data_IF_095107594817
#
_entry.id   IF_095107594817
#
_cell.length_a   1.000
_cell.length_b   1.000
_cell.length_c   1.000
_cell.angle_alpha   90.00
_cell.angle_beta   90.00
_cell.angle_gamma   90.00
#
_symmetry.space_group_name_H-M   'P 1'
#
loop_
_entity.id
_entity.type
_entity.pdbx_description
1 polymer ?
#
# COMPACT_ATOMS: atom_id res chain seq x y z
N UNK A 1 51.26 -5.81 -46.09
CA UNK A 1 50.58 -6.45 -45.59
C UNK A 1 49.86 -5.92 -44.10
N UNK A 2 50.66 -4.79 -43.47
CA UNK A 2 50.14 -3.56 -42.27
C UNK A 2 48.74 -3.05 -42.96
N UNK A 3 48.78 -2.44 -43.57
CA UNK A 3 48.04 -1.60 -43.94
C UNK A 3 46.49 -2.01 -44.52
N UNK A 4 46.87 -3.65 -44.50
CA UNK A 4 44.66 -4.50 -44.74
C UNK A 4 44.58 -4.55 -43.35
N UNK A 5 45.71 -4.65 -42.15
CA UNK A 5 45.32 -5.27 -41.07
C UNK A 5 44.54 -4.02 -40.21
N UNK A 6 45.42 -3.00 -40.20
CA UNK A 6 45.18 -1.82 -39.88
C UNK A 6 43.07 -1.00 -40.21
N UNK A 7 43.08 -1.23 -41.80
CA UNK A 7 41.96 -1.18 -42.40
C UNK A 7 40.46 -1.86 -41.68
N UNK A 8 40.99 -3.40 -41.22
CA UNK A 8 40.06 -4.59 -40.81
C UNK A 8 39.84 -4.15 -39.28
N UNK A 9 40.80 -3.69 -38.65
CA UNK A 9 40.75 -3.29 -36.96
C UNK A 9 39.96 -2.02 -36.94
N UNK A 10 40.06 -0.82 -37.60
CA UNK A 10 39.20 0.04 -37.80
C UNK A 10 37.73 -0.05 -38.28
N UNK A 11 37.48 -1.18 -39.21
CA UNK A 11 36.20 -1.66 -39.32
C UNK A 11 35.63 -1.82 -38.24
N UNK A 12 36.22 -2.75 -37.76
CA UNK A 12 35.73 -3.71 -36.18
C UNK A 12 35.64 -3.16 -35.17
N UNK A 13 36.46 -2.08 -35.02
CA UNK A 13 35.82 -0.85 -33.98
C UNK A 13 34.61 0.03 -34.53
N UNK A 14 34.85 0.29 -35.70
CA UNK A 14 33.60 1.04 -36.36
C UNK A 14 32.21 0.49 -36.16
N UNK A 15 31.90 -0.96 -36.57
CA UNK A 15 31.06 -2.10 -36.28
C UNK A 15 31.10 -2.19 -35.14
N UNK A 16 32.32 -2.18 -34.02
CA UNK A 16 31.67 -2.31 -32.50
C UNK A 16 30.77 -1.39 -32.03
N UNK A 17 31.18 -0.25 -32.50
CA UNK A 17 30.88 0.81 -32.22
C UNK A 17 29.66 1.52 -32.24
N UNK A 18 28.58 0.91 -33.95
CA UNK A 18 27.70 0.60 -34.56
C UNK A 18 26.55 -0.40 -33.96
N UNK A 19 26.98 -1.46 -33.14
CA UNK A 19 26.32 -2.25 -32.92
C UNK A 19 26.39 -2.54 -31.28
N UNK A 20 26.70 -1.04 -30.56
CA UNK A 20 26.10 -0.79 -29.37
C UNK A 20 24.59 -0.37 -29.57
N UNK A 21 23.87 -1.12 -29.47
CA UNK A 21 22.71 -0.96 -29.30
C UNK A 21 22.76 -0.09 -27.85
N UNK A 22 22.61 1.15 -27.55
CA UNK A 22 22.55 1.47 -26.55
C UNK A 22 20.93 1.76 -26.15
N UNK A 23 20.58 0.94 -25.31
CA UNK A 23 19.11 0.85 -24.52
C UNK A 23 19.21 2.66 -24.25
N UNK A 24 18.29 2.80 -25.12
CA UNK A 24 18.18 4.43 -24.76
C UNK A 24 16.57 3.75 -23.78
N UNK A 25 17.22 3.46 -22.63
CA UNK A 25 16.09 4.08 -21.90
C UNK A 25 15.34 5.30 -21.83
N UNK A 26 13.96 5.23 -22.55
CA UNK A 26 13.14 6.62 -22.05
C UNK A 26 13.31 7.44 -21.34
N UNK A 27 14.22 8.78 -21.03
CA UNK A 27 14.53 9.76 -20.20
C UNK A 27 12.56 9.81 -19.69
N UNK A 28 13.41 9.81 -18.30
CA UNK A 28 12.48 10.07 -17.29
C UNK A 28 11.73 11.71 -17.22
N UNK A 29 10.61 11.63 -17.26
CA UNK A 29 9.83 12.78 -16.95
C UNK A 29 10.06 13.80 -15.74
N UNK A 30 10.09 15.01 -16.16
CA UNK A 30 10.41 16.17 -14.76
C UNK A 30 9.74 15.56 -13.57
N UNK A 31 8.29 15.13 -13.81
CA UNK A 31 7.72 14.20 -12.67
C UNK A 31 8.54 13.16 -11.96
N UNK A 32 8.77 12.03 -12.99
CA UNK A 32 9.05 11.09 -12.30
C UNK A 32 10.89 11.48 -12.06
N UNK A 33 11.72 12.60 -12.51
CA UNK A 33 12.57 12.98 -11.31
C UNK A 33 12.93 14.00 -9.98
N UNK A 34 11.22 13.66 -9.93
CA UNK A 34 10.54 14.65 -8.54
C UNK A 34 11.31 15.89 -8.93
N UNK A 35 11.25 16.77 -9.92
CA UNK A 35 11.28 18.05 -9.66
C UNK A 35 9.87 18.86 -9.93
N UNK A 36 9.45 18.40 -8.68
CA UNK A 36 8.08 19.29 -8.22
C UNK A 36 8.17 20.91 -8.09
N UNK A 37 7.19 21.23 -8.69
CA UNK A 37 7.13 22.47 -8.28
C UNK A 37 5.90 23.30 -7.18
N UNK A 38 5.13 22.07 -6.58
CA UNK A 38 3.85 22.47 -5.81
C UNK A 38 3.10 21.00 -5.52
N UNK A 39 3.45 20.18 -4.26
CA UNK A 39 2.38 19.54 -3.91
C UNK A 39 0.93 20.18 -3.59
N UNK A 40 0.19 18.90 -3.77
CA UNK A 40 -1.41 19.17 -3.36
C UNK A 40 -1.80 17.79 -2.38
N UNK A 41 -2.69 18.05 -1.14
CA UNK A 41 -3.84 17.10 -0.80
C UNK A 41 -5.22 16.96 -1.94
N UNK A 42 -4.82 15.56 -2.55
CA UNK A 42 -5.93 15.20 -3.51
C UNK A 42 -6.94 14.52 -2.62
N UNK A 43 -8.28 14.38 -3.37
CA UNK A 43 -9.39 13.11 -3.69
C UNK A 43 -8.56 12.39 -4.86
N UNK A 44 -9.31 11.02 -4.31
CA UNK A 44 -9.79 9.94 -5.89
C UNK A 44 -10.87 11.15 -6.95
N UNK A 45 -9.86 10.87 -8.06
CA UNK A 45 -10.74 11.42 -9.40
C UNK A 45 -11.56 10.69 -10.35
N UNK A 46 -11.19 9.54 -10.15
CA UNK A 46 -12.07 8.47 -10.51
C UNK A 46 -13.21 7.62 -9.83
N UNK A 47 -14.10 6.70 -10.30
CA UNK A 47 -15.34 6.72 -9.37
C UNK A 47 -15.52 5.61 -10.03
N UNK A 48 -15.72 3.85 -10.01
CA UNK A 48 -16.22 2.86 -10.77
C UNK A 48 -17.26 2.09 -9.99
N UNK A 49 -18.10 2.04 -10.35
CA UNK A 49 -19.33 1.55 -9.59
C UNK A 49 -19.70 0.33 -9.75
N UNK A 50 -19.76 -0.81 -8.80
CA UNK A 50 -19.74 -2.18 -8.97
C UNK A 50 -20.95 -2.66 -8.57
N UNK A 51 -21.45 -3.55 -8.38
CA UNK A 51 -22.98 -4.27 -7.87
C UNK A 51 -22.86 -4.70 -6.43
N UNK A 52 -21.56 -4.61 -5.67
CA UNK A 52 -21.51 -4.34 -4.66
C UNK A 52 -20.46 -3.49 -3.48
N UNK A 53 -20.34 -2.81 -4.52
CA UNK A 53 -19.64 -1.41 -3.77
C UNK A 53 -19.09 -1.14 -5.36
N UNK A 54 -17.73 0.28 -4.47
CA UNK A 54 -17.44 1.40 -5.62
C UNK A 54 -15.49 1.13 -5.45
N UNK A 55 -15.12 1.23 -6.12
CA UNK A 55 -14.10 1.70 -6.49
C UNK A 55 -13.17 2.92 -7.07
N UNK A 56 -12.60 3.61 -6.10
CA UNK A 56 -12.30 5.23 -6.18
C UNK A 56 -10.43 4.84 -6.58
N UNK A 57 -10.33 5.60 -7.88
CA UNK A 57 -8.89 6.09 -8.33
C UNK A 57 -8.25 7.62 -7.98
N UNK A 58 -7.07 7.53 -7.12
CA UNK A 58 -6.25 8.65 -7.93
C UNK A 58 -6.11 8.91 -8.90
N UNK A 59 -5.46 10.30 -9.54
CA UNK A 59 -4.87 10.00 -10.55
C UNK A 59 -3.49 10.21 -10.62
N UNK A 60 -3.14 8.52 -11.29
CA UNK A 60 -1.57 8.35 -11.16
C UNK A 60 -0.93 9.02 -12.19
N UNK A 61 -1.38 10.17 -13.13
CA UNK A 61 -0.67 11.22 -13.55
C UNK A 61 -0.04 11.94 -13.01
N UNK A 62 -0.75 12.38 -11.92
CA UNK A 62 -0.23 13.80 -11.06
C UNK A 62 1.22 13.81 -10.38
N UNK A 63 1.61 14.75 -10.95
CA UNK A 63 3.69 14.32 -10.69
C UNK A 63 3.53 14.37 -9.55
N UNK A 64 3.38 14.23 -8.19
CA UNK A 64 3.24 13.44 -7.24
C UNK A 64 3.52 12.18 -7.24
N UNK A 65 2.62 11.35 -7.67
CA UNK A 65 2.47 9.90 -7.64
C UNK A 65 3.38 9.13 -8.45
N UNK A 66 3.68 10.25 -10.11
CA UNK A 66 5.03 9.79 -10.77
C UNK A 66 6.32 10.06 -10.13
N UNK A 67 6.93 10.88 -9.25
CA UNK A 67 7.63 11.05 -8.33
C UNK A 67 7.67 9.98 -7.88
N UNK A 68 6.83 9.74 -7.08
CA UNK A 68 6.92 8.64 -5.70
C UNK A 68 6.74 7.11 -6.57
N UNK A 69 6.61 7.03 -7.94
CA UNK A 69 6.02 5.56 -8.52
C UNK A 69 5.22 4.96 -8.23
N UNK A 70 4.36 5.14 -7.16
CA UNK A 70 3.13 4.97 -7.17
C UNK A 70 1.20 4.96 -7.65
N UNK A 71 0.60 4.17 -7.29
CA UNK A 71 -0.78 4.31 -7.82
C UNK A 71 -1.30 3.69 -6.38
N UNK A 72 -2.20 4.85 -6.12
CA UNK A 72 -3.58 4.67 -5.35
C UNK A 72 -5.00 4.76 -5.89
N UNK A 73 -5.62 3.87 -4.48
CA UNK A 73 -6.92 3.69 -4.86
C UNK A 73 -7.32 3.43 -3.18
N UNK A 74 -8.73 3.75 -3.63
CA UNK A 74 -9.75 3.66 -2.05
C UNK A 74 -11.20 2.25 -2.88
N UNK A 75 -11.28 0.96 -1.96
CA UNK A 75 -12.15 0.41 -2.39
C UNK A 75 -13.46 0.35 -1.19
N UNK A 76 -14.47 0.54 -1.34
CA UNK A 76 -15.84 0.02 -0.38
C UNK A 76 -16.65 -0.57 -0.85
N UNK A 77 -16.84 -1.55 0.17
CA UNK A 77 -17.36 -2.99 -0.28
C UNK A 77 -18.54 -3.03 0.42
N UNK A 78 -19.90 -2.86 0.20
CA UNK A 78 -20.92 -3.33 0.98
C UNK A 78 -21.07 -4.53 2.14
N UNK A 79 -22.00 -4.31 2.70
CA UNK A 79 -22.13 -5.74 3.42
C UNK A 79 -22.71 -7.00 2.52
N UNK A 80 -22.20 -8.28 2.37
CA UNK A 80 -22.32 -9.38 1.80
C UNK A 80 -21.78 -8.85 0.34
N UNK A 81 -20.47 -8.32 0.36
CA UNK A 81 -19.95 -8.31 -0.82
C UNK A 81 -18.61 -8.83 -1.24
N UNK A 82 -18.36 -9.38 -2.63
CA UNK A 82 -16.95 -9.87 -3.11
C UNK A 82 -16.54 -9.30 -4.00
N UNK A 83 -15.31 -8.58 -3.47
CA UNK A 83 -13.74 -8.24 -4.48
C UNK A 83 -13.14 -9.33 -5.04
N UNK A 84 -13.54 -9.14 -6.35
CA UNK A 84 -13.45 -10.52 -6.86
C UNK A 84 -11.70 -10.80 -7.00
N UNK A 85 -11.07 -12.00 -7.14
CA UNK A 85 -9.86 -12.38 -6.91
C UNK A 85 -9.34 -11.72 -8.17
N UNK A 86 -8.42 -11.27 -8.15
CA UNK A 86 -7.08 -10.59 -9.16
C UNK A 86 -5.76 -10.80 -8.14
N UNK A 87 -4.62 -10.85 -9.10
CA UNK A 87 -3.00 -10.84 -8.87
C UNK A 87 -2.75 -8.92 -9.73
N UNK A 88 -1.13 -8.64 -8.91
CA UNK A 88 -0.79 -7.68 -10.17
C UNK A 88 0.81 -7.69 -10.04
N UNK A 89 1.30 -6.93 -10.92
CA UNK A 89 3.20 -7.31 -10.87
C UNK A 89 3.70 -6.38 -9.77
N UNK A 90 3.38 -5.58 -9.40
CA UNK A 90 3.77 -4.71 -7.99
C UNK A 90 3.36 -5.23 -6.60
N UNK A 91 3.83 -4.77 -5.35
CA UNK A 91 3.40 -4.90 -4.19
C UNK A 91 2.47 -3.76 -3.96
N UNK A 92 1.30 -4.03 -2.93
CA UNK A 92 0.77 -3.26 -2.58
C UNK A 92 0.44 -3.50 -0.66
N UNK A 93 0.61 -2.18 -0.51
CA UNK A 93 0.13 -2.28 0.87
C UNK A 93 -1.56 -1.66 1.22
N UNK A 94 -2.57 -2.25 1.78
CA UNK A 94 -4.10 -1.93 2.02
C UNK A 94 -4.44 -1.53 3.71
N UNK A 95 -4.65 -0.52 3.66
CA UNK A 95 -5.06 -0.23 5.11
C UNK A 95 -6.60 -0.51 5.41
N UNK A 96 -6.82 -0.68 6.29
CA UNK A 96 -8.48 -0.98 6.49
C UNK A 96 -8.66 0.51 7.31
N UNK A 97 -9.73 1.33 6.72
CA UNK A 97 -9.95 2.62 7.37
C UNK A 97 -11.28 2.25 8.24
N UNK A 98 -12.20 1.16 7.86
CA UNK A 98 -13.38 0.92 8.86
C UNK A 98 -13.93 0.20 7.94
N UNK A 99 -14.52 -1.11 9.05
CA UNK A 99 -15.17 -2.07 9.19
C UNK A 99 -14.33 -3.27 9.54
N UNK A 100 -15.04 -4.56 8.95
CA UNK A 100 -14.08 -5.97 8.67
C UNK A 100 -14.72 -6.99 7.64
N UNK A 101 -14.17 -7.62 7.64
CA UNK A 101 -14.24 -8.61 6.34
C UNK A 101 -12.67 -10.09 6.21
N UNK A 102 -13.49 -10.24 5.32
CA UNK A 102 -11.78 -11.72 5.48
C UNK A 102 -11.20 -11.46 4.20
N UNK A 103 -9.84 -11.77 4.30
CA UNK A 103 -9.20 -11.85 3.39
C UNK A 103 -8.30 -13.11 2.66
N UNK A 104 -8.19 -13.32 1.90
CA UNK A 104 -6.98 -14.56 1.36
C UNK A 104 -6.09 -14.36 0.54
N UNK A 105 -4.80 -14.36 0.41
CA UNK A 105 -4.00 -13.91 -0.29
C UNK A 105 -3.16 -15.96 -0.93
N UNK A 106 -3.55 -15.67 -2.00
CA UNK A 106 -2.72 -17.02 -2.23
C UNK A 106 -1.54 -17.29 -2.97
N UNK A 107 -0.71 -18.31 -2.52
CA UNK A 107 0.63 -18.64 -2.80
C UNK A 107 0.83 -19.54 -3.60
N UNK A 108 1.04 -19.51 -5.28
CA UNK A 108 1.28 -20.41 -5.78
C UNK A 108 2.22 -21.84 -5.28
N UNK A 109 1.95 -22.68 -5.24
CA UNK A 109 2.59 -23.90 -4.67
C UNK A 109 2.34 -24.23 -3.49
N UNK A 110 1.69 -23.23 -2.58
CA UNK A 110 1.01 -23.66 -1.39
C UNK A 110 0.40 -24.80 -0.93
N UNK A 111 0.42 -25.35 0.25
CA UNK A 111 -1.02 -26.49 0.36
C UNK A 111 -2.17 -25.72 0.87
N UNK A 112 -3.34 -26.58 0.50
CA UNK A 112 -4.29 -26.06 0.76
C UNK A 112 -4.38 -26.73 2.53
N UNK A 113 -4.13 -25.76 3.58
CA UNK A 113 -4.03 -26.13 5.01
C UNK A 113 -5.67 -25.99 5.68
N UNK A 114 -6.21 -25.40 5.46
CA UNK A 114 -7.88 -25.41 5.47
C UNK A 114 -8.51 -26.78 5.00
N UNK A 115 -9.07 -27.47 6.02
CA UNK A 115 -9.64 -29.14 5.18
C UNK A 115 -11.29 -29.02 6.13
N UNK A 116 -12.08 -29.75 5.84
CA UNK A 116 -12.99 -29.92 6.27
C UNK A 116 -13.20 -30.99 7.41
N UNK A 117 -12.45 -32.03 7.33
CA UNK A 117 -11.95 -33.24 8.49
C UNK A 117 -10.56 -32.92 9.15
N UNK A 118 -10.65 -32.37 10.75
CA UNK A 118 -11.34 -32.71 11.82
C UNK A 118 -11.53 -32.01 12.87
N UNK A 119 -12.88 -31.79 13.28
CA UNK A 119 -13.26 -31.07 14.69
C UNK A 119 -13.16 -32.26 15.36
N UNK A 120 -12.07 -32.07 16.13
CA UNK A 120 -11.70 -33.01 17.12
C UNK A 120 -12.59 -33.32 18.45
N UNK A 121 -13.02 -34.26 19.57
CA UNK A 121 -14.20 -34.79 19.75
C UNK A 121 -15.37 -33.48 20.78
N UNK A 122 -14.76 -32.36 20.72
CA UNK A 122 -15.23 -31.23 21.25
C UNK A 122 -16.03 -30.08 20.79
N UNK A 123 -16.09 -30.63 19.26
CA UNK A 123 -17.18 -29.31 18.75
C UNK A 123 -18.53 -29.66 18.42
N UNK A 124 -18.99 -30.70 19.08
CA UNK A 124 -20.44 -30.75 18.78
C UNK A 124 -21.20 -29.78 20.00
N UNK A 125 -20.88 -28.51 19.88
CA UNK A 125 -22.01 -27.71 20.30
C UNK A 125 -22.67 -26.67 18.64
N UNK A 126 -23.51 -27.25 18.17
CA UNK A 126 -24.85 -26.14 18.16
C UNK A 126 -24.70 -25.77 16.68
N UNK A 127 -24.39 -26.18 15.52
CA UNK A 127 -25.74 -25.05 14.72
C UNK A 127 -26.54 -26.18 13.86
N UNK A 128 -28.17 -25.10 14.47
CA UNK A 128 -28.96 -26.19 14.31
C UNK A 128 -29.32 -27.18 12.94
N UNK A 129 -30.49 -28.56 13.66
CA UNK A 129 -30.90 -29.07 12.40
C UNK A 129 -31.50 -28.35 11.79
N UNK A 130 -31.40 -28.42 10.07
CA UNK A 130 -32.12 -28.61 9.20
C UNK A 130 -31.48 -29.18 8.01
N UNK A 131 -31.80 -30.26 7.48
CA UNK A 131 -32.16 -30.90 5.68
C UNK A 131 -30.54 -31.01 5.31
N UNK A 132 -29.85 -31.88 5.38
CA UNK A 132 -29.51 -33.18 4.22
C UNK A 132 -28.56 -32.41 3.23
N UNK A 133 -27.56 -31.69 3.82
CA UNK A 133 -26.71 -31.27 2.61
C UNK A 133 -25.83 -32.17 2.84
N UNK A 134 -24.73 -32.71 1.70
CA UNK A 134 -23.58 -33.40 1.75
C UNK A 134 -22.88 -32.83 2.31
N UNK A 135 -21.75 -32.96 3.49
CA UNK A 135 -20.80 -32.59 3.58
C UNK A 135 -19.79 -31.97 2.77
N UNK A 136 -19.87 -30.43 2.55
CA UNK A 136 -19.06 -29.60 1.86
C UNK A 136 -17.79 -30.10 2.01
N UNK A 137 -17.05 -31.06 1.12
CA UNK A 137 -15.36 -31.41 1.12
C UNK A 137 -14.97 -30.07 0.53
N UNK A 138 -14.16 -29.19 1.38
CA UNK A 138 -13.91 -27.58 0.66
C UNK A 138 -12.14 -27.91 1.60
N UNK A 139 -11.74 -27.57 0.84
CA UNK A 139 -10.18 -27.36 0.80
C UNK A 139 -9.38 -26.14 0.03
N UNK A 140 -8.53 -25.04 0.71
CA UNK A 140 -8.93 -23.81 0.67
C UNK A 140 -7.15 -23.30 1.38
N UNK A 141 -6.67 -22.38 0.74
CA UNK A 141 -5.81 -21.90 1.66
C UNK A 141 -6.01 -21.30 2.49
N UNK A 142 -5.08 -20.57 3.15
CA UNK A 142 -5.42 -19.24 5.26
C UNK A 142 -6.75 -18.56 4.62
N UNK A 143 -7.44 -18.16 5.44
CA UNK A 143 -8.80 -17.18 5.13
C UNK A 143 -8.04 -15.79 6.71
N UNK A 144 -8.04 -14.66 6.35
CA UNK A 144 -7.48 -13.91 7.48
C UNK A 144 -8.89 -13.20 7.55
N UNK A 145 -9.20 -12.91 9.05
CA UNK A 145 -9.44 -12.05 9.55
C UNK A 145 -9.49 -10.77 9.36
N UNK A 146 -10.06 -9.42 8.94
CA UNK A 146 -9.40 -8.26 9.11
C UNK A 146 -10.19 -7.25 9.46
N UNK A 147 -9.39 -6.33 9.97
CA UNK A 147 -10.58 -5.24 10.92
C UNK A 147 -10.02 -3.81 10.77
N UNK A 148 -10.62 -2.98 10.75
CA UNK A 148 -10.43 -1.34 11.26
C UNK A 148 -8.99 -1.37 11.82
N UNK A 149 -7.64 -0.64 10.97
CA UNK A 149 -6.63 -0.12 12.08
C UNK A 149 -5.74 -1.77 11.25
N UNK A 150 -6.22 -2.88 10.19
CA UNK A 150 -5.19 -3.65 9.96
C UNK A 150 -4.62 -3.08 8.68
N UNK A 151 -3.13 -2.76 8.67
CA UNK A 151 -2.26 -2.83 7.31
C UNK A 151 -1.97 -4.12 6.95
N UNK A 152 -2.51 -4.66 5.71
CA UNK A 152 -1.99 -5.98 5.03
C UNK A 152 -1.16 -5.48 3.92
N UNK A 153 -0.30 -6.38 3.78
CA UNK A 153 0.75 -6.60 2.67
C UNK A 153 0.45 -7.73 1.72
N UNK A 154 0.35 -7.34 0.80
CA UNK A 154 -0.12 -8.04 -0.79
C UNK A 154 1.12 -8.04 -1.89
N UNK A 155 1.85 -9.33 -2.07
CA UNK A 155 3.25 -9.34 -2.71
C UNK A 155 2.84 -8.91 -4.17
N UNK A 156 3.59 -9.12 -5.11
CA UNK A 156 3.55 -9.31 -6.62
C UNK A 156 3.30 -10.48 -6.88
N UNK A 157 2.52 -10.98 -7.71
CA UNK A 157 1.86 -11.98 -8.29
C UNK A 157 1.31 -12.72 -8.04
N UNK A 158 0.89 -12.07 -6.46
CA UNK A 158 -0.07 -13.13 -5.15
C UNK A 158 -1.60 -12.88 -5.67
N UNK A 159 -2.07 -14.05 -6.02
CA UNK A 159 -3.47 -13.89 -6.45
C UNK A 159 -4.26 -13.90 -4.90
N UNK A 160 -5.45 -12.85 -4.75
CA UNK A 160 -6.11 -12.35 -3.19
C UNK A 160 -7.67 -11.75 -3.79
N UNK A 161 -8.29 -11.98 -2.45
CA UNK A 161 -9.88 -12.00 -2.67
C UNK A 161 -10.47 -11.40 -1.56
N UNK A 162 -11.33 -10.38 -1.25
CA UNK A 162 -11.66 -9.81 -0.63
C UNK A 162 -13.50 -10.00 0.52
N UNK A 163 -13.80 -10.71 1.08
CA UNK A 163 -15.43 -10.45 1.37
C UNK A 163 -15.52 -9.37 2.84
N UNK A 164 -16.49 -8.68 2.14
CA UNK A 164 -16.91 -8.58 3.93
C UNK A 164 -18.25 -9.38 4.46
N UNK A 165 -18.20 -10.15 5.31
CA UNK A 165 -19.30 -10.83 6.12
C UNK A 165 -19.23 -9.98 7.24
N UNK A 166 -19.36 -8.35 7.30
CA UNK A 166 -19.79 -7.78 8.32
C UNK A 166 -20.78 -6.80 8.14
N UNK A 167 -21.65 -6.19 8.91
CA UNK A 167 -23.02 -5.40 8.70
C UNK A 167 -22.79 -3.94 8.04
N UNK A 168 -21.62 -3.30 7.92
CA UNK A 168 -21.28 -2.22 7.54
C UNK A 168 -20.01 -2.20 6.24
N UNK A 169 -20.09 -1.05 5.57
CA UNK A 169 -19.26 -0.76 4.68
C UNK A 169 -17.51 -1.12 5.42
N UNK A 170 -17.11 -1.75 4.50
CA UNK A 170 -15.21 -1.89 4.52
C UNK A 170 -15.26 -1.08 3.73
N UNK A 171 -14.42 -0.18 4.17
CA UNK A 171 -13.29 0.60 3.49
C UNK A 171 -11.81 0.70 3.81
N UNK A 172 -11.02 0.56 2.42
CA UNK A 172 -9.58 -0.05 2.47
C UNK A 172 -9.32 1.11 1.21
N UNK A 173 -7.99 1.14 2.35
CA UNK A 173 -7.30 2.42 1.10
C UNK A 173 -6.11 1.79 1.04
N UNK A 174 -4.95 1.57 -0.36
CA UNK A 174 -4.51 0.59 -1.22
C UNK A 174 -3.70 1.47 -1.77
N UNK A 175 -2.37 1.61 -1.72
CA UNK A 175 -1.37 1.86 -2.64
C UNK A 175 -0.48 0.55 -2.88
N UNK A 176 -0.29 0.88 -4.03
CA UNK A 176 0.70 0.31 -5.09
C UNK A 176 2.22 0.87 -5.51
N UNK A 177 2.96 -0.02 -5.27
CA UNK A 177 4.42 0.39 -5.70
C UNK A 177 4.43 0.19 -7.31
N UNK A 178 4.36 1.15 -8.22
CA UNK A 178 4.17 0.88 -9.83
C UNK A 178 5.35 0.88 -9.86
N UNK A 179 6.97 1.13 -9.32
CA UNK A 179 8.11 1.60 -9.60
C UNK A 179 8.97 0.68 -9.00
N UNK A 180 8.57 -0.69 -8.06
CA UNK A 180 9.05 -1.59 -7.47
C UNK A 180 9.94 -2.59 -8.59
N UNK A 181 11.04 -3.13 -8.39
CA UNK A 181 11.76 -4.43 -8.98
C UNK A 181 11.19 -5.01 -9.68
N UNK A 182 10.43 -5.60 -8.74
CA UNK A 182 9.37 -6.78 -9.44
C UNK A 182 8.11 -6.33 -10.59
N UNK A 183 7.89 -5.25 -10.73
CA UNK A 183 7.37 -4.28 -11.62
C UNK A 183 8.21 -4.37 -12.65
N UNK A 184 8.25 -6.05 -13.68
CA UNK A 184 8.98 -5.77 -15.13
C UNK A 184 8.24 -5.23 -16.22
N UNK A 185 7.21 -4.63 -16.08
CA UNK A 185 6.38 -4.50 -17.57
C UNK A 185 6.80 -3.06 -17.73
N UNK A 186 5.91 -1.82 -16.71
CA UNK A 186 6.42 -0.47 -16.81
C UNK A 186 5.72 0.38 -15.51
N UNK A 187 5.54 1.30 -15.32
CA UNK A 187 4.63 2.25 -14.35
C UNK A 187 3.71 2.53 -14.75
N UNK A 188 2.89 1.72 -14.73
CA UNK A 188 1.31 2.01 -14.45
C UNK A 188 0.84 0.69 -13.86
N UNK A 189 -0.46 0.84 -13.08
CA UNK A 189 -1.26 0.21 -12.59
C UNK A 189 -1.87 -1.00 -13.36
N UNK A 190 -1.59 -1.94 -13.39
CA UNK A 190 -1.98 -3.90 -13.63
C UNK A 190 -2.49 -4.18 -12.71
N UNK A 191 -4.07 -4.81 -12.31
CA UNK A 191 -4.62 -5.89 -12.29
C UNK A 191 -5.62 -6.81 -13.04
N UNK A 192 -4.80 -7.81 -13.50
CA UNK A 192 -5.48 -9.25 -14.00
C UNK A 192 -6.46 -9.72 -12.68
N UNK A 193 -7.34 -9.12 -13.32
CA UNK A 193 -9.11 -10.50 -12.59
C UNK A 193 -9.09 -12.17 -13.02
N UNK A 194 -9.23 -12.70 -12.17
CA UNK A 194 -9.76 -13.98 -12.60
C UNK A 194 -11.41 -14.22 -12.52
N UNK A 195 -12.31 -13.51 -12.51
CA UNK A 195 -13.19 -12.93 -12.97
C UNK A 195 -13.72 -11.61 -13.46
N UNK A 196 -15.07 -11.73 -13.58
CA UNK A 196 -15.65 -10.16 -13.91
C UNK A 196 -15.20 -9.58 -14.60
N UNK A 197 -15.75 -8.67 -14.87
CA UNK A 197 -15.34 -7.69 -15.99
C UNK A 197 -15.88 -6.19 -15.53
N UNK A 198 -14.80 -5.07 -16.14
CA UNK A 198 -15.67 -3.61 -15.70
C UNK A 198 -16.78 -3.56 -16.35
N UNK A 199 -17.97 -3.15 -15.41
CA UNK A 199 -18.89 -2.01 -16.11
C UNK A 199 -19.17 -1.20 -17.55
N UNK A 200 -19.89 -1.58 -18.73
CA UNK A 200 -19.75 -0.48 -19.67
C UNK A 200 -20.76 0.72 -19.15
N UNK A 201 -19.69 2.00 -19.24
CA UNK A 201 -20.28 3.21 -18.92
C UNK A 201 -20.48 4.02 -20.16
N UNK A 202 -21.97 4.68 -20.07
CA UNK A 202 -22.75 5.21 -21.77
C UNK A 202 -21.65 5.98 -22.14
N UNK A 203 -21.73 5.46 -23.48
CA UNK A 203 -20.68 6.41 -25.06
C UNK A 203 -20.09 7.59 -25.19
N UNK A 204 -20.03 7.85 -23.88
CA UNK A 204 -19.12 9.30 -24.18
C UNK A 204 -17.68 9.85 -23.65
N UNK A 205 -17.05 8.59 -23.49
CA UNK A 205 -15.84 8.80 -22.80
C UNK A 205 -14.44 7.68 -23.52
N UNK A 206 -14.48 7.33 -24.55
CA UNK A 206 -13.78 5.88 -24.86
C UNK A 206 -11.98 6.23 -24.79
N UNK A 207 -11.57 7.27 -24.33
CA UNK A 207 -10.15 7.08 -23.79
C UNK A 207 -10.09 6.88 -22.40
N UNK A 208 -11.12 7.37 -21.62
CA UNK A 208 -11.14 7.09 -20.17
C UNK A 208 -11.31 5.95 -19.80
N UNK A 209 -12.58 4.90 -20.63
CA UNK A 209 -13.04 3.71 -20.92
C UNK A 209 -11.32 2.49 -21.33
N UNK A 210 -10.86 3.04 -22.30
CA UNK A 210 -9.56 2.21 -22.87
C UNK A 210 -8.40 2.67 -21.57
N UNK A 211 -8.44 3.58 -20.96
CA UNK A 211 -7.63 3.48 -19.83
C UNK A 211 -7.93 2.62 -18.48
N UNK A 212 -8.91 2.61 -18.10
CA UNK A 212 -9.92 1.67 -17.68
C UNK A 212 -9.42 0.67 -17.52
N UNK A 213 -10.05 0.12 -18.88
CA UNK A 213 -9.46 -1.23 -19.57
C UNK A 213 -8.18 -1.69 -19.48
N UNK A 214 -7.13 -1.25 -19.98
CA UNK A 214 -5.57 -1.00 -19.75
C UNK A 214 -5.01 -1.43 -17.98
N UNK A 215 -5.98 -0.74 -16.99
CA UNK A 215 -5.69 -1.46 -16.21
C UNK A 215 -6.18 -2.44 -15.29
N UNK A 216 -7.68 -2.55 -15.75
CA UNK A 216 -8.33 -4.23 -15.36
C UNK A 216 -8.89 -4.72 -16.21
N UNK A 217 -8.49 -6.06 -16.44
CA UNK A 217 -8.72 -7.25 -17.40
C UNK A 217 -8.71 -8.46 -16.53
N UNK A 218 -9.81 -8.91 -17.43
CA UNK A 218 -9.73 -10.20 -17.19
C UNK A 218 -8.94 -11.36 -17.88
N UNK A 219 -8.39 -12.10 -17.30
CA UNK A 219 -7.31 -12.77 -18.14
C UNK A 219 -8.01 -13.61 -19.11
N UNK A 220 -8.88 -14.20 -18.18
CA UNK A 220 -9.79 -15.49 -19.52
C UNK A 220 -10.26 -14.89 -20.39
N UNK A 221 -10.92 -13.71 -20.69
CA UNK A 221 -11.69 -13.04 -22.04
C UNK A 221 -10.70 -13.79 -23.07
N UNK A 222 -9.32 -13.28 -23.35
CA UNK A 222 -8.64 -13.91 -24.63
C UNK A 222 -8.03 -15.56 -25.25
N UNK A 223 -8.72 -16.18 -24.11
CA UNK A 223 -8.01 -17.36 -24.43
C UNK A 223 -9.09 -18.34 -25.53
N UNK A 224 -8.45 -19.10 -26.20
CA UNK A 224 -9.35 -19.55 -27.23
C UNK A 224 -10.18 -20.78 -25.49
N UNK A 225 -11.59 -20.86 -26.18
CA UNK A 225 -12.76 -21.36 -25.53
C UNK A 225 -12.50 -23.02 -25.31
N UNK A 226 -11.83 -23.42 -26.34
CA UNK A 226 -11.59 -24.96 -26.25
C UNK A 226 -10.56 -25.01 -25.60
N UNK A 227 -9.73 -24.68 -26.08
CA UNK A 227 -8.02 -24.96 -25.21
C UNK A 227 -8.23 -24.60 -23.75
N UNK A 228 -8.81 -23.76 -23.22
CA UNK A 228 -8.96 -23.66 -21.52
C UNK A 228 -9.58 -24.80 -21.37
N UNK A 229 -11.27 -25.01 -21.96
CA UNK A 229 -12.03 -25.80 -21.53
C UNK A 229 -11.32 -27.42 -21.57
N UNK A 230 -10.54 -27.62 -22.18
CA UNK A 230 -9.38 -28.51 -22.03
C UNK A 230 -8.35 -29.04 -20.78
N UNK A 231 -7.97 -27.54 -21.12
CA UNK A 231 -6.74 -27.48 -19.97
C UNK A 231 -7.53 -27.82 -18.40
N UNK A 232 -8.61 -27.00 -18.06
CA UNK A 232 -9.44 -27.19 -17.20
C UNK A 232 -10.37 -28.66 -16.83
N UNK A 233 -10.47 -29.17 -17.39
CA UNK A 233 -11.10 -30.14 -18.18
C UNK A 233 -12.63 -30.10 -17.81
N UNK A 234 -13.01 -28.90 -17.82
CA UNK A 234 -14.41 -28.50 -17.98
C UNK A 234 -15.65 -28.14 -19.10
N UNK A 235 -16.75 -28.52 -18.92
CA UNK A 235 -17.38 -28.01 -20.48
C UNK A 235 -17.55 -26.74 -20.89
N UNK A 236 -17.15 -26.62 -21.74
CA UNK A 236 -17.39 -25.28 -22.68
C UNK A 236 -17.88 -23.72 -22.00
N UNK A 237 -19.12 -24.78 -22.04
CA UNK A 237 -20.32 -23.67 -20.90
C UNK A 237 -19.69 -23.26 -19.85
N UNK A 238 -18.65 -23.69 -19.32
CA UNK A 238 -18.39 -23.32 -17.85
C UNK A 238 -17.15 -22.16 -18.37
N UNK A 239 -16.55 -22.72 -19.03
CA UNK A 239 -15.50 -21.26 -19.92
C UNK A 239 -16.16 -20.02 -20.23
N UNK A 240 -17.38 -20.81 -21.25
CA UNK A 240 -18.03 -19.30 -21.44
C UNK A 240 -18.54 -18.24 -20.42
N UNK A 241 -18.96 -19.01 -19.27
CA UNK A 241 -19.02 -17.88 -17.86
C UNK A 241 -18.16 -17.11 -17.55
N UNK A 242 -17.18 -17.99 -17.50
CA UNK A 242 -15.78 -17.19 -17.13
C UNK A 242 -15.40 -15.88 -18.18
N UNK A 243 -15.70 -16.12 -19.10
CA UNK A 243 -15.28 -14.99 -20.26
C UNK A 243 -16.31 -14.18 -20.52
N UNK A 244 -17.53 -14.07 -20.06
CA UNK A 244 -18.81 -13.57 -20.26
C UNK A 244 -18.29 -11.94 -19.68
N UNK A 245 -18.62 -10.83 -20.30
CA UNK A 245 -19.22 -9.36 -19.47
C UNK A 245 -19.55 -9.51 -18.79
N UNK A 246 -19.42 -9.17 -17.32
CA UNK A 246 -20.34 -9.12 -16.16
C UNK A 246 -20.78 -7.67 -15.71
N UNK A 247 -21.96 -7.44 -16.05
CA UNK A 247 -22.15 -6.18 -15.07
C UNK A 247 -22.66 -6.07 -14.17
N UNK A 248 -21.99 -7.09 -13.42
CA UNK A 248 -22.40 -6.74 -11.77
C UNK A 248 -20.46 -5.81 -11.48
N UNK A 249 -19.18 -5.78 -12.20
CA UNK A 249 -18.13 -5.61 -12.16
C UNK A 249 -17.50 -6.32 -11.35
N UNK A 250 -16.40 -5.36 -10.85
CA UNK A 250 -15.22 -6.47 -9.91
C UNK A 250 -15.35 -6.56 -8.51
N UNK A 251 -16.79 -6.28 -7.88
CA UNK A 251 -17.53 -6.18 -6.74
C UNK A 251 -18.74 -6.39 -6.41
N UNK A 252 -19.09 -7.99 -6.11
CA UNK A 252 -20.11 -8.21 -6.71
C UNK A 252 -21.15 -8.69 -5.37
N UNK A 253 -22.28 -8.80 -5.41
CA UNK A 253 -23.34 -9.40 -4.08
C UNK A 253 -23.50 -10.54 -3.89
N UNK A 254 -22.95 -11.43 -2.73
CA UNK A 254 -23.30 -12.08 -2.41
C UNK A 254 -24.64 -12.69 -1.61
N UNK A 255 -25.60 -13.28 -2.18
CA UNK A 255 -27.06 -13.57 -2.01
C UNK A 255 -26.88 -14.60 -1.01
N UNK A 256 -26.69 -15.86 -0.99
CA UNK A 256 -26.52 -16.72 -0.31
C UNK A 256 -25.52 -17.41 0.98
N UNK A 257 -25.13 -16.14 1.89
CA UNK A 257 -23.81 -15.96 1.94
C UNK A 257 -22.69 -16.70 1.75
N UNK A 258 -21.44 -16.66 2.16
CA UNK A 258 -19.77 -17.26 1.92
C UNK A 258 -19.94 -18.44 3.05
N UNK A 259 -20.30 -19.26 2.58
CA UNK A 259 -19.46 -20.71 3.09
C UNK A 259 -18.32 -21.24 2.65
N UNK A 260 -17.70 -21.25 4.32
CA UNK A 260 -16.06 -21.40 3.73
C UNK A 260 -15.59 -22.12 4.76
N UNK A 261 -14.41 -22.75 5.34
CA UNK A 261 -13.80 -23.30 6.24
C UNK A 261 -13.48 -21.85 6.83
N UNK A 262 -12.95 -22.35 8.51
CA UNK A 262 -12.55 -21.27 9.54
C UNK A 262 -12.05 -21.92 10.46
N UNK A 263 -10.88 -21.59 11.08
CA UNK A 263 -10.30 -22.02 12.43
C UNK A 263 -11.49 -20.86 13.21
N UNK A 264 -11.67 -21.46 14.88
CA UNK A 264 -12.42 -20.51 15.61
C UNK A 264 -10.92 -19.91 15.96
N UNK A 265 -11.55 -18.03 16.01
CA UNK A 265 -10.33 -17.48 16.71
C UNK A 265 -9.65 -17.90 17.92
N UNK A 266 -9.59 -18.31 18.80
CA UNK A 266 -9.31 -18.52 19.73
C UNK A 266 -8.41 -19.69 19.55
N UNK A 267 -7.55 -20.65 18.72
CA UNK A 267 -6.97 -21.91 18.48
C UNK A 267 -5.94 -21.13 17.42
N UNK A 268 -5.20 -21.02 17.53
CA UNK A 268 -3.61 -20.63 16.97
C UNK A 268 -3.10 -21.53 17.86
N UNK A 269 -2.85 -22.63 18.08
CA UNK A 269 -1.63 -23.34 18.78
C UNK A 269 -0.24 -22.87 18.07
N UNK A 270 0.69 -22.01 18.71
CA UNK A 270 2.60 -22.46 18.43
C UNK A 270 2.49 -23.51 18.00
N UNK A 271 2.75 -23.85 16.33
CA UNK A 271 3.25 -24.86 16.09
C UNK A 271 4.62 -24.76 15.86
N UNK A 272 5.49 -25.33 16.36
CA UNK A 272 6.98 -25.55 15.90
C UNK A 272 7.31 -25.70 14.57
N UNK A 273 8.03 -24.87 13.39
CA UNK A 273 8.45 -24.94 12.36
C UNK A 273 8.77 -26.78 11.63
N UNK A 274 7.85 -27.08 11.09
CA UNK A 274 8.68 -28.31 10.44
C UNK A 274 8.33 -28.61 8.67
N UNK A 275 9.22 -27.60 8.78
CA UNK A 275 9.34 -27.82 6.52
C UNK A 275 9.49 -26.45 5.97
N UNK A 276 9.46 -26.21 4.35
CA UNK A 276 9.41 -25.05 3.87
C UNK A 276 8.42 -24.71 3.69
N UNK A 277 7.12 -25.53 4.14
CA UNK A 277 5.84 -24.99 3.85
C UNK A 277 5.32 -23.91 5.35
N UNK A 278 6.28 -23.62 6.14
CA UNK A 278 5.97 -23.18 7.48
C UNK A 278 6.55 -22.10 7.61
N UNK A 279 7.51 -21.33 6.69
CA UNK A 279 8.31 -20.47 6.59
C UNK A 279 7.76 -19.53 5.58
N UNK A 280 7.02 -19.65 4.08
CA UNK A 280 6.89 -18.56 3.39
C UNK A 280 5.18 -18.77 3.54
N UNK A 281 4.78 -20.26 3.25
CA UNK A 281 3.33 -20.10 3.19
C UNK A 281 2.17 -19.40 4.07
N UNK A 282 3.04 -19.76 5.27
CA UNK A 282 2.15 -19.33 6.79
C UNK A 282 2.49 -17.77 6.72
N UNK A 283 3.47 -17.14 6.16
CA UNK A 283 4.17 -15.74 6.23
C UNK A 283 2.87 -14.92 6.87
N UNK A 284 2.83 -13.98 8.17
CA UNK A 284 2.16 -13.18 8.75
C UNK A 284 1.81 -11.86 7.63
N UNK A 285 0.73 -11.76 7.04
CA UNK A 285 0.27 -10.63 6.21
C UNK A 285 -0.06 -9.01 6.60
N UNK A 286 -0.19 -9.48 7.63
CA UNK A 286 -0.69 -8.28 8.26
C UNK A 286 -0.59 -7.95 9.92
N UNK A 287 -0.82 -6.22 10.06
CA UNK A 287 -0.29 -5.95 11.36
C UNK A 287 -1.68 -4.87 11.83
N UNK A 288 -2.29 -4.91 12.77
CA UNK A 288 -2.99 -3.84 13.26
C UNK A 288 -2.22 -2.26 14.08
N UNK A 289 -2.39 -1.42 13.11
CA UNK A 289 -1.62 0.17 13.60
C UNK A 289 -2.48 0.75 14.49
N UNK A 290 -3.64 0.21 15.07
CA UNK A 290 -4.26 0.69 16.36
C UNK A 290 -4.03 0.64 17.85
N UNK A 291 -3.27 -0.75 17.66
CA UNK A 291 -2.70 -1.67 19.31
C UNK A 291 -2.19 -0.11 19.27
N UNK A 292 -2.38 0.51 20.46
CA UNK A 292 -1.96 1.40 21.34
C UNK A 292 -0.71 0.71 22.14
N UNK A 293 -0.44 -0.47 22.50
CA UNK A 293 0.56 -1.08 23.27
C UNK A 293 1.63 -1.40 22.07
N UNK A 294 1.45 -1.20 20.97
CA UNK A 294 2.79 -0.95 19.81
C UNK A 294 3.16 0.20 19.42
N UNK A 295 2.91 1.21 20.06
CA UNK A 295 3.35 2.29 19.87
C UNK A 295 5.14 2.82 19.91
N UNK A 296 5.77 2.56 18.83
CA UNK A 296 6.96 2.57 18.66
C UNK A 296 7.33 4.34 19.24
N UNK A 297 6.86 5.71 19.05
CA UNK A 297 6.67 6.73 19.81
C UNK A 297 5.48 7.02 20.50
N UNK A 298 5.38 7.87 21.72
CA UNK A 298 4.46 7.70 22.68
C UNK A 298 5.19 9.59 23.09
N UNK A 299 3.99 10.06 23.47
CA UNK A 299 3.84 11.55 24.04
C UNK A 299 2.20 11.59 24.74
N UNK A 300 2.69 11.98 25.91
CA UNK A 300 1.14 11.78 26.75
C UNK A 300 0.18 12.97 26.31
N UNK A 301 1.34 14.11 25.89
CA UNK A 301 0.28 15.59 25.28
C UNK A 301 0.73 15.79 24.09
N UNK A 302 0.97 15.27 23.49
CA UNK A 302 1.59 15.13 21.76
C UNK A 302 1.01 14.00 20.92
N UNK A 303 0.78 13.21 21.37
CA UNK A 303 0.51 12.08 20.42
C UNK A 303 1.31 10.72 20.71
N UNK A 304 1.05 9.63 19.31
CA UNK A 304 1.66 8.46 19.68
C UNK A 304 1.98 8.03 18.00
N UNK A 305 2.31 7.47 17.46
CA UNK A 305 3.34 7.10 16.14
C UNK A 305 3.27 5.35 16.59
N UNK A 306 2.83 4.73 15.63
CA UNK A 306 2.94 2.86 15.35
C UNK A 306 3.27 2.59 14.18
N UNK A 307 4.73 2.17 13.88
CA UNK A 307 5.20 1.66 12.64
C UNK A 307 5.27 0.34 12.73
N UNK A 308 4.83 0.02 11.34
CA UNK A 308 4.59 -1.29 10.79
C UNK A 308 6.37 -1.64 9.72
N UNK A 309 7.29 -1.94 10.06
CA UNK A 309 8.33 -2.47 8.86
C UNK A 309 8.94 -3.44 8.68
N UNK A 310 9.87 -4.04 8.11
CA UNK A 310 10.54 -5.47 8.16
C UNK A 310 10.60 -5.93 9.06
N UNK A 311 10.39 -5.55 10.84
CA UNK A 311 10.74 -5.96 11.73
C UNK A 311 9.91 -6.79 12.23
N UNK A 312 8.20 -6.03 12.10
CA UNK A 312 6.85 -6.36 12.36
C UNK A 312 6.25 -7.09 11.90
N UNK A 313 7.03 -7.16 10.53
CA UNK A 313 5.90 -7.61 9.28
C UNK A 313 6.83 -8.22 8.20
N UNK A 314 7.39 -9.56 8.87
CA UNK A 314 8.36 -10.23 7.85
C UNK A 314 8.53 -9.93 6.05
N UNK A 315 7.21 -10.16 6.37
CA UNK A 315 6.56 -10.25 4.81
C UNK A 315 7.36 -8.46 3.77
N UNK A 316 7.34 -7.65 4.24
CA UNK A 316 7.82 -6.36 3.86
C UNK A 316 8.92 -6.39 3.27
N UNK A 317 9.70 -6.83 3.89
CA UNK A 317 11.41 -7.10 3.26
C UNK A 317 11.19 -7.31 1.65
N UNK A 318 9.96 -8.26 1.38
CA UNK A 318 10.11 -8.78 0.03
C UNK A 318 9.65 -7.97 -1.02
N UNK A 319 8.59 -6.98 -0.25
CA UNK A 319 8.12 -5.91 -1.31
C UNK A 319 8.13 -4.46 -0.95
N UNK A 320 9.88 -4.45 -0.22
CA UNK A 320 10.58 -3.15 0.09
C UNK A 320 9.07 -1.83 0.09
N UNK A 321 8.51 -2.33 1.55
CA UNK A 321 7.34 -1.36 1.69
C UNK A 321 7.52 -1.03 3.31
N UNK A 322 6.37 -0.16 3.67
CA UNK A 322 6.32 0.34 5.23
C UNK A 322 5.04 0.81 5.35
N UNK A 323 4.64 0.77 6.35
CA UNK A 323 3.78 1.83 6.82
C UNK A 323 3.64 2.23 8.35
N UNK A 324 3.17 3.69 8.67
CA UNK A 324 3.13 4.30 10.22
C UNK A 324 1.50 4.61 10.06
N UNK A 325 0.82 4.58 11.21
CA UNK A 325 -0.12 5.40 11.87
C UNK A 325 0.46 6.74 12.68
N UNK A 326 0.15 7.85 12.72
CA UNK A 326 0.27 8.82 13.20
C UNK A 326 -1.38 9.08 13.84
N UNK A 327 -1.08 9.31 15.36
CA UNK A 327 -2.24 9.71 16.02
C UNK A 327 -1.30 11.37 17.15
N UNK A 328 -2.12 12.28 16.48
CA UNK A 328 -1.34 13.90 16.83
C UNK A 328 -2.79 14.42 17.76
N UNK A 329 -2.32 14.71 18.95
CA UNK A 329 -3.48 16.07 19.81
C UNK A 329 -3.77 17.34 19.89
N UNK A 330 -5.12 17.79 19.98
CA UNK A 330 -5.10 19.03 19.75
C UNK A 330 -3.62 20.00 19.43
N UNK A 331 -3.49 20.99 18.37
CA UNK A 331 -2.54 21.73 18.71
C UNK A 331 -1.37 21.20 18.56
N UNK A 332 -0.66 19.97 18.21
CA UNK A 332 0.49 18.81 18.45
C UNK A 332 1.23 19.31 17.36
N UNK A 333 2.43 19.22 17.12
CA UNK A 333 3.41 19.48 16.27
C UNK A 333 3.87 18.33 15.85
N UNK A 334 4.07 17.50 14.76
CA UNK A 334 5.05 16.68 14.59
C UNK A 334 6.34 17.72 13.84
N UNK A 335 7.39 16.77 14.41
CA UNK A 335 8.72 17.79 14.13
C UNK A 335 9.01 18.20 13.01
N UNK A 336 9.66 18.76 12.49
CA UNK A 336 10.48 19.16 11.16
C UNK A 336 11.16 17.96 10.75
N UNK A 337 11.29 16.87 9.70
CA UNK A 337 12.29 15.65 9.41
C UNK A 337 11.90 15.34 8.01
N UNK A 338 12.98 14.76 6.99
CA UNK A 338 13.19 14.35 6.11
C UNK A 338 12.85 12.46 6.49
N UNK A 339 12.41 11.87 5.61
CA UNK A 339 13.17 10.55 4.97
C UNK A 339 13.92 10.25 4.04
N UNK A 340 15.67 10.30 5.09
CA UNK A 340 16.34 9.23 4.32
C UNK A 340 16.50 8.28 3.22
N UNK A 341 15.13 7.17 3.26
CA UNK A 341 14.86 6.32 2.39
C UNK A 341 13.15 6.58 1.76
N UNK A 342 12.86 5.57 0.15
CA UNK A 342 11.90 6.05 -0.23
C UNK A 342 10.70 7.18 -0.12
N UNK A 343 9.79 7.37 -0.72
CA UNK A 343 8.75 8.25 -0.31
C UNK A 343 7.73 7.75 0.36
N UNK A 344 6.54 8.78 0.82
CA UNK A 344 5.82 9.00 1.95
C UNK A 344 4.58 9.10 1.31
N UNK A 345 3.61 8.23 1.35
CA UNK A 345 1.84 8.56 0.72
C UNK A 345 1.31 8.67 1.93
N UNK A 346 1.17 9.75 2.08
CA UNK A 346 0.12 10.32 3.59
C UNK A 346 -1.43 10.04 3.42
N UNK A 347 -2.25 9.61 3.84
CA UNK A 347 -3.94 9.75 3.63
C UNK A 347 -4.24 9.99 5.49
N UNK A 348 -5.28 10.90 5.06
CA UNK A 348 -5.96 11.94 6.56
C UNK A 348 -6.95 10.76 7.17
N UNK A 349 -7.17 10.21 7.73
CA UNK A 349 -7.98 9.66 8.72
C UNK A 349 -8.77 9.75 9.85
N UNK A 350 -8.28 10.98 10.16
CA UNK A 350 -9.93 11.95 10.97
C UNK A 350 -8.66 13.10 11.15
N UNK A 351 -9.61 14.06 11.49
CA UNK A 351 -9.27 15.39 11.65
C UNK A 351 -8.76 16.50 10.70
N UNK A 352 -8.05 17.26 10.73
CA UNK A 352 -7.51 18.32 10.14
C UNK A 352 -5.88 18.28 10.57
N UNK A 353 -4.53 19.16 9.85
CA UNK A 353 -3.80 19.68 9.91
C UNK A 353 -2.99 20.38 8.75
N UNK A 354 -2.24 21.15 9.30
CA UNK A 354 -1.62 22.38 8.18
C UNK A 354 0.12 21.48 8.05
N UNK A 355 0.00 21.13 6.65
CA UNK A 355 1.26 20.30 6.39
C UNK A 355 2.15 21.14 5.98
N UNK A 356 3.83 21.75 5.88
CA UNK A 356 4.68 22.04 4.66
C UNK A 356 5.59 21.11 4.26
N UNK A 357 5.71 21.41 3.48
CA UNK A 357 6.34 20.40 2.30
C UNK A 357 7.74 21.16 1.60
N UNK A 358 9.00 20.94 1.88
CA UNK A 358 10.52 21.98 1.45
C UNK A 358 10.66 20.78 0.45
N UNK A 359 11.43 21.22 -0.85
CA UNK A 359 12.14 20.66 -1.52
C UNK A 359 13.21 20.53 -1.23
N UNK A 360 14.10 19.56 -2.24
CA UNK A 360 15.45 19.84 -1.77
C UNK A 360 16.46 21.32 -3.06
N UNK A 361 15.83 22.42 -3.05
CA UNK A 361 16.36 23.24 -3.47
C UNK A 361 15.81 24.10 -2.68
N UNK A 362 15.29 24.03 -1.47
CA UNK A 362 14.80 25.10 -0.43
C UNK A 362 13.50 25.78 -0.91
N UNK A 363 12.61 25.33 -1.44
CA UNK A 363 11.67 25.94 -1.63
C UNK A 363 10.19 25.39 -0.99
N UNK A 364 9.63 26.26 -0.70
CA UNK A 364 8.16 25.68 -0.09
C UNK A 364 7.07 25.07 -0.85
N UNK A 365 6.80 23.78 -1.08
CA UNK A 365 6.12 23.39 -2.18
C UNK A 365 4.82 23.05 -1.50
N UNK A 366 4.52 22.66 -0.25
CA UNK A 366 3.48 22.68 0.12
C UNK A 366 3.56 23.51 1.17
N UNK A 367 2.14 24.00 1.11
CA UNK A 367 1.29 25.06 3.10
C UNK A 367 0.34 25.23 2.99
N UNK A 368 -0.36 23.98 3.59
CA UNK A 368 -1.58 23.26 3.23
C UNK A 368 -2.75 22.66 3.94
N UNK A 369 -3.53 23.09 4.30
CA UNK A 369 -4.67 22.14 5.28
C UNK A 369 -5.23 21.26 4.68
N UNK A 370 -4.68 19.80 5.22
CA UNK A 370 -5.20 18.49 4.67
C UNK A 370 -6.30 18.48 5.44
N UNK A 371 -7.23 17.66 4.83
CA UNK A 371 -8.47 17.33 5.57
C UNK A 371 -8.59 15.68 5.90
N UNK A 372 -9.41 14.58 6.78
CA UNK A 372 -10.05 13.72 6.60
C UNK A 372 -10.30 13.30 4.36
N UNK A 373 -10.04 12.85 4.44
CA UNK A 373 -10.27 11.61 3.44
C UNK A 373 -9.04 11.96 2.14
N UNK A 374 -8.27 12.90 2.31
CA UNK A 374 -7.48 13.48 0.97
C UNK A 374 -5.61 12.65 1.40
N UNK A 375 -5.19 12.38 0.56
CA UNK A 375 -3.85 12.30 0.33
C UNK A 375 -2.77 12.81 -0.35
N UNK A 376 -1.96 12.85 0.09
CA UNK A 376 -0.23 14.07 -0.42
C UNK A 376 0.70 12.67 -0.26
N UNK A 377 1.61 13.06 -1.64
CA UNK A 377 3.01 12.78 -1.34
C UNK A 377 3.86 13.26 -0.37
N UNK A 378 5.04 12.68 0.04
CA UNK A 378 6.13 13.75 0.95
C UNK A 378 7.39 12.93 -0.25
N UNK A 379 7.73 13.59 -0.73
CA UNK A 379 9.27 12.89 -1.87
C UNK A 379 10.74 12.32 -0.81
N UNK A 380 11.39 11.70 -0.91
CA UNK A 380 12.38 11.30 -0.34
C UNK A 380 13.26 12.39 -0.08
N UNK A 381 13.45 12.93 0.81
CA UNK A 381 14.64 13.98 1.23
C UNK A 381 14.05 14.62 1.17
N UNK A 382 12.87 15.06 1.09
CA UNK A 382 11.68 16.66 0.92
C UNK A 382 11.61 16.64 3.05
N UNK A 383 11.47 17.82 3.48
CA UNK A 383 11.44 17.99 4.50
C UNK A 383 10.19 18.32 4.85
N UNK A 384 9.51 17.61 5.95
CA UNK A 384 7.82 17.85 6.23
C UNK A 384 8.00 17.99 7.60
N UNK A 385 6.89 19.18 8.31
CA UNK A 385 6.27 19.11 9.59
C UNK A 385 4.72 19.48 9.41
N UNK A 386 4.04 18.85 10.38
CA UNK A 386 2.99 18.56 10.08
C UNK A 386 2.29 19.78 11.64
N UNK A 387 1.60 20.36 11.68
CA UNK A 387 0.37 20.58 12.94
C UNK A 387 -1.05 20.55 12.95
N UNK A 388 -1.22 19.79 13.72
CA UNK A 388 -2.45 19.15 13.84
C UNK A 388 -3.40 20.12 14.02
N UNK A 389 -4.70 20.31 13.87
CA UNK A 389 -5.83 20.95 14.07
C UNK A 389 -6.01 21.39 15.50
N UNK A 390 -7.71 21.99 15.92
CA UNK A 390 -8.25 21.73 17.16
C UNK A 390 -8.33 20.66 17.60
N UNK A 391 -8.95 19.70 17.18
CA UNK A 391 -9.30 18.53 17.12
C UNK A 391 -8.51 17.31 16.90
N UNK A 392 -7.08 17.24 16.90
CA UNK A 392 -6.21 17.02 16.29
C UNK A 392 -6.46 16.06 14.91
N UNK A 393 -5.58 14.88 15.01
CA UNK A 393 -5.55 14.82 13.82
C UNK A 393 -4.83 13.08 13.90
N UNK A 394 -5.18 12.54 12.91
CA UNK A 394 -4.96 10.83 12.43
C UNK A 394 -4.54 10.98 11.02
N UNK A 395 -3.35 10.40 10.57
CA UNK A 395 -2.88 9.91 9.67
C UNK A 395 -2.22 8.32 9.81
N UNK A 396 -2.60 7.55 8.70
CA UNK A 396 -1.69 6.61 7.58
C UNK A 396 -1.12 7.15 6.73
N UNK A 397 0.40 6.99 6.50
CA UNK A 397 1.22 7.33 5.71
C UNK A 397 2.04 5.33 5.15
N UNK A 398 2.24 5.40 4.17
CA UNK A 398 3.00 4.44 2.99
C UNK A 398 3.69 4.55 2.63
N UNK A 399 4.93 3.80 2.71
CA UNK A 399 6.28 4.39 2.68
C UNK A 399 6.66 3.19 1.51
N UNK A 400 7.77 3.73 0.17
CA UNK A 400 8.40 2.93 -0.51
C UNK A 400 9.61 2.37 -0.10
N UNK A 401 9.84 2.05 1.18
CA UNK A 401 10.59 1.50 1.41
C UNK A 401 10.39 0.16 3.11
N UNK A 402 11.23 -0.66 3.47
CA UNK A 402 10.94 -1.73 4.50
C UNK A 402 11.60 -1.21 5.13
N UNK A 403 12.62 -0.19 5.40
CA UNK A 403 13.91 0.75 6.07
C UNK A 403 13.46 1.97 6.87
N UNK A 404 11.91 2.33 6.90
CA UNK A 404 11.58 3.82 6.94
C UNK A 404 12.65 4.41 7.80
N UNK A 405 13.90 5.41 7.78
CA UNK A 405 14.32 6.65 8.92
C UNK A 405 14.56 7.76 8.95
N UNK A 406 13.94 8.72 9.87
CA UNK A 406 13.39 9.72 9.64
C UNK A 406 14.61 10.40 10.38
N UNK A 407 15.19 12.01 10.04
CA UNK A 407 16.12 12.70 10.43
C UNK A 407 15.44 13.80 10.79
N UNK A 408 14.79 14.21 12.12
CA UNK A 408 14.48 15.33 12.65
C UNK A 408 15.21 16.36 12.93
N UNK A 409 14.83 17.76 13.05
CA UNK A 409 15.84 18.91 12.82
C UNK A 409 15.25 19.10 14.64
N UNK A 410 14.33 19.33 15.14
CA UNK A 410 14.09 19.51 16.52
C UNK A 410 13.51 18.42 17.83
N UNK A 411 13.91 18.29 18.63
CA UNK A 411 13.81 17.10 19.33
C UNK A 411 15.14 16.32 19.96
N UNK A 412 15.10 15.30 20.58
CA UNK A 412 15.99 14.43 21.39
C UNK A 412 16.83 13.59 20.39
N UNK A 413 16.26 13.73 19.40
CA UNK A 413 16.92 12.57 18.43
C UNK A 413 17.37 13.82 17.09
N UNK A 414 17.41 15.27 17.13
CA UNK A 414 17.80 15.83 16.20
C UNK A 414 18.62 15.91 15.62
N UNK A 415 19.17 16.28 14.48
CA UNK A 415 20.47 16.40 13.98
C UNK A 415 21.14 17.66 14.33
N UNK A 416 20.31 18.98 14.85
CA UNK A 416 20.92 19.97 15.48
C UNK A 416 21.57 19.31 16.92
N UNK A 417 20.64 18.61 17.56
CA UNK A 417 21.65 17.84 19.10
C UNK A 417 22.95 16.73 18.55
N UNK A 418 22.71 16.56 17.51
CA UNK A 418 24.06 15.88 17.17
C UNK A 418 25.42 16.68 16.65
N UNK A 419 24.95 17.86 16.32
CA UNK A 419 26.16 18.55 16.01
C UNK A 419 26.52 19.32 17.13
N UNK A 420 28.02 19.36 17.23
CA UNK A 420 28.81 20.54 18.13
C UNK A 420 28.10 21.74 17.98
N UNK A 421 28.32 21.91 19.59
CA UNK A 421 27.69 23.94 19.61
C UNK A 421 28.30 24.93 18.96
N UNK A 422 29.38 24.62 18.80
CA UNK A 422 30.28 25.61 17.87
C UNK A 422 29.81 25.89 16.23
N UNK A 423 29.38 24.71 15.62
CA UNK A 423 29.45 24.09 14.33
C UNK A 423 27.80 25.09 14.00
N UNK A 424 26.94 25.13 15.15
CA UNK A 424 25.51 25.92 15.05
C UNK A 424 25.88 27.27 15.17
N UNK A 425 26.73 27.82 16.18
CA UNK A 425 26.98 28.87 16.57
C UNK A 425 27.46 29.96 15.29
N UNK A 426 28.29 29.38 14.78
CA UNK A 426 29.01 29.60 13.53
C UNK A 426 28.24 29.41 12.30
N UNK A 427 27.31 28.72 11.50
CA UNK A 427 26.79 28.43 10.81
C UNK A 427 25.06 29.58 11.04
N UNK A 428 25.14 29.78 11.77
CA UNK A 428 23.78 30.79 11.88
C UNK A 428 24.38 31.87 12.86
N UNK A 429 25.34 32.61 13.28
CA UNK A 429 26.36 33.64 13.91
C UNK A 429 25.18 33.84 14.85
N UNK A 430 25.33 33.08 15.99
CA UNK A 430 24.23 32.59 16.76
C UNK A 430 25.03 32.72 18.16
N UNK A 431 24.65 33.06 19.07
CA UNK A 431 26.10 33.21 20.75
C UNK A 431 25.95 31.47 21.17
N UNK A 432 26.85 30.58 21.85
CA UNK A 432 26.98 29.64 22.25
C UNK A 432 25.52 29.03 23.18
N UNK A 433 24.78 30.25 23.71
CA UNK A 433 23.52 29.91 24.56
C UNK A 433 22.06 29.53 23.73
N UNK A 434 22.52 30.46 22.25
CA UNK A 434 21.06 30.22 21.36
C UNK A 434 21.75 29.26 21.00
N UNK A 435 22.34 28.60 20.26
CA UNK A 435 23.33 27.09 19.76
C UNK A 435 23.03 26.23 21.01
N UNK A 436 22.75 26.39 22.27
CA UNK A 436 22.37 25.26 22.82
C UNK A 436 20.82 25.23 23.13
N UNK A 437 20.09 26.50 22.97
CA UNK A 437 19.04 26.63 23.18
C UNK A 437 17.98 25.73 22.11
N UNK A 438 18.23 25.92 21.02
CA UNK A 438 18.34 25.11 19.58
C UNK A 438 18.26 23.75 19.90
N UNK A 439 19.52 22.93 20.42
CA UNK A 439 19.73 21.71 20.88
C UNK A 439 18.94 21.25 22.09
N UNK A 440 18.68 22.14 23.19
CA UNK A 440 18.34 21.63 24.28
C UNK A 440 16.60 21.88 24.86
N UNK A 441 15.75 23.34 24.26
CA UNK A 441 14.83 23.35 24.41
C UNK A 441 13.67 22.75 24.32
N UNK A 442 13.73 21.44 23.37
CA UNK A 442 13.31 20.35 22.94
C UNK A 442 13.23 19.06 23.86
N UNK A 443 14.79 18.79 24.53
CA UNK A 443 14.95 17.60 24.56
C UNK A 443 14.47 16.27 25.15
N UNK A 444 12.85 16.42 25.27
CA UNK A 444 12.38 15.27 26.32
C UNK A 444 11.21 14.81 25.12
N UNK A 445 10.98 15.87 23.97
CA UNK A 445 10.43 15.09 22.88
C UNK A 445 11.06 14.44 21.53
N UNK A 446 10.37 13.25 21.19
CA UNK A 446 11.29 12.98 19.88
C UNK A 446 11.00 12.88 18.83
N UNK A 447 9.86 12.57 18.47
CA UNK A 447 8.88 13.44 17.34
C UNK A 447 7.52 14.15 17.35
N UNK A 448 7.00 14.06 18.61
CA UNK A 448 5.58 14.85 18.87
C UNK A 448 6.08 16.18 19.89
N UNK A 449 5.75 17.46 19.88
CA UNK A 449 5.74 18.19 20.39
C UNK A 449 4.47 18.73 20.89
N UNK A 450 4.15 19.14 22.22
CA UNK A 450 2.91 19.52 22.71
C UNK A 450 2.90 20.86 22.63
N UNK A 451 1.40 21.59 22.04
CA UNK A 451 1.21 23.16 21.67
C UNK A 451 2.25 23.95 22.72
N UNK A 452 2.86 25.20 22.47
CA UNK A 452 3.87 25.70 22.76
C UNK A 452 2.18 26.51 24.09
N UNK A 453 2.41 26.76 25.15
CA UNK A 453 1.83 27.77 26.00
C UNK A 453 2.99 28.92 25.94
N UNK A 454 2.39 29.57 24.71
CA UNK A 454 2.28 30.94 25.17
C UNK A 454 1.46 31.38 26.27
N UNK A 455 2.69 31.72 27.14
CA UNK A 455 2.30 32.89 28.47
C UNK A 455 1.80 34.26 27.19
N UNK A 456 0.55 34.78 27.39
CA UNK A 456 0.51 35.75 26.71
C UNK A 456 1.02 36.88 27.54
#
# INVERSE_FOLDING_TARGET
>A
MATRLLITILVSLLVSTALGERYEESPLTEAQQCRLRQLAATQPSQRIQHEGGVTELWDDNDDQFQCAGVSASRNILDPNSLSLPNFQPMPRLVYIEKGQGLISVIYPGCAETYHSQEAGPRGRQQVGQQTGQRSVRDLHQKVHRISQGDIIALPAGAAHWCFNDGDEELVAICVSDINHQNNQLDQKLRQFYLAGSLPRQSQSQSERESQLMEKFQNIFNTFDEQMLAEALNVPREVVRRMQNVDERGLIVKVRQGMAMIRPDEEEEPFRLPNGLEEEFCTMKIRQNLDNIKEADVYSRQAGRLVQVNLQKLPILRFMDMSAEKGNLYPNALYTPHWNAHGHTVVYMTQGEARVQVVSNNGQNVMDSRVKRGELFVIPQFFTSMLKAGNNGCQFVAMKTTSLPMKNPLAGYTSVFRAMPDQVIAESYQVSPSQAQDLKYNRLHQILFMPPTQRSS
#
